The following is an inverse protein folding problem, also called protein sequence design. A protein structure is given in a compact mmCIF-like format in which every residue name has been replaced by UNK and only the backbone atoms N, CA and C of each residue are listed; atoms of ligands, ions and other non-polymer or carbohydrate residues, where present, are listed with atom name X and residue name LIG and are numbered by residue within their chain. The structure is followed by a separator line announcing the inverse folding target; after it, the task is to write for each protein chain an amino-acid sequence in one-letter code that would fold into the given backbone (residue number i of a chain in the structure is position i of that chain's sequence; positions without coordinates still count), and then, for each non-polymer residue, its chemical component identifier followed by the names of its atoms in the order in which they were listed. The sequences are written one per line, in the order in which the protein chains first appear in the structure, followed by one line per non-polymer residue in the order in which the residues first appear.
data_IF_559439135187
#
_entry.id   IF_559439135187
#
_cell.length_a   1.000
_cell.length_b   1.000
_cell.length_c   1.000
_cell.angle_alpha   90.00
_cell.angle_beta   90.00
_cell.angle_gamma   90.00
#
_symmetry.space_group_name_H-M   'P 1'
#
loop_
_entity.id
_entity.type
_entity.pdbx_description
1 polymer ?
#
# COMPACT_ATOMS: atom_id res chain seq x y z
N UNK A 1 12.46 -31.28 -17.19
CA UNK A 1 13.78 -30.71 -17.22
C UNK A 1 14.29 -30.94 -18.66
N UNK A 2 15.08 -29.85 -18.97
CA UNK A 2 15.59 -29.73 -19.76
C UNK A 2 16.97 -30.27 -20.21
N UNK A 3 17.77 -31.25 -20.56
CA UNK A 3 18.84 -31.65 -20.63
C UNK A 3 19.91 -31.07 -20.98
N UNK A 4 19.72 -30.38 -21.92
CA UNK A 4 20.81 -29.54 -21.77
C UNK A 4 20.85 -28.32 -20.96
N UNK A 5 20.26 -27.78 -20.36
CA UNK A 5 20.50 -26.33 -19.32
C UNK A 5 20.23 -26.92 -18.12
N UNK A 6 19.44 -28.21 -17.68
CA UNK A 6 19.55 -28.35 -16.06
C UNK A 6 17.93 -27.80 -16.06
N UNK A 7 17.31 -26.89 -16.52
CA UNK A 7 16.38 -26.20 -15.96
C UNK A 7 15.14 -26.63 -15.94
N UNK A 8 13.72 -26.45 -15.32
CA UNK A 8 12.59 -27.17 -15.42
C UNK A 8 11.64 -26.37 -16.80
N UNK A 9 11.41 -26.12 -17.93
CA UNK A 9 10.74 -25.48 -18.67
C UNK A 9 9.58 -26.61 -18.51
N UNK A 10 8.10 -25.39 -19.09
CA UNK A 10 7.32 -26.18 -19.21
C UNK A 10 6.83 -26.62 -20.46
N UNK A 11 6.09 -27.71 -20.80
CA UNK A 11 5.75 -28.48 -22.15
C UNK A 11 4.21 -28.05 -21.88
N UNK A 12 3.89 -27.30 -23.25
CA UNK A 12 2.50 -27.38 -23.73
C UNK A 12 2.04 -25.66 -24.79
N UNK A 13 1.10 -25.02 -24.26
CA UNK A 13 1.11 -23.98 -24.95
C UNK A 13 2.09 -22.77 -24.57
N UNK A 14 2.48 -22.38 -25.78
CA UNK A 14 3.78 -21.25 -25.37
C UNK A 14 2.90 -20.01 -24.03
N UNK A 15 3.79 -20.02 -23.29
CA UNK A 15 3.12 -18.67 -22.02
C UNK A 15 3.98 -17.64 -22.48
N UNK A 16 2.70 -16.79 -21.96
CA UNK A 16 2.66 -15.25 -22.81
C UNK A 16 2.08 -14.04 -21.43
N UNK A 17 2.53 -13.32 -21.23
CA UNK A 17 2.24 -12.04 -20.80
C UNK A 17 1.28 -11.44 -20.90
N UNK A 18 -0.12 -10.93 -20.39
CA UNK A 18 -1.09 -10.05 -20.72
C UNK A 18 -0.74 -8.88 -19.43
N UNK A 19 -0.88 -7.30 -20.02
CA UNK A 19 -0.70 -6.66 -19.41
C UNK A 19 -1.85 -4.94 -19.89
N UNK A 20 -1.78 -4.58 -18.79
CA UNK A 20 -2.50 -3.08 -19.35
C UNK A 20 -1.92 -2.04 -19.94
N UNK A 21 -2.35 -1.38 -20.37
CA UNK A 21 -2.04 -0.27 -21.23
C UNK A 21 -3.09 0.81 -21.64
N UNK A 22 -3.53 1.13 -19.73
CA UNK A 22 -4.89 2.39 -19.79
C UNK A 22 -5.44 2.09 -20.95
N UNK A 23 -5.67 2.37 -22.45
CA UNK A 23 -6.62 2.03 -23.32
C UNK A 23 -6.98 1.00 -23.76
N UNK A 24 -6.36 -0.04 -23.58
CA UNK A 24 -5.91 -1.38 -24.40
C UNK A 24 -5.21 -1.87 -23.02
N UNK A 25 -5.59 -3.79 -23.49
CA UNK A 25 -4.94 -4.86 -22.73
C UNK A 25 -4.05 -5.45 -23.87
N UNK A 26 -2.75 -5.40 -23.43
CA UNK A 26 -2.17 -6.12 -24.21
C UNK A 26 -1.70 -7.58 -23.79
N UNK A 27 -0.89 -8.49 -25.03
CA UNK A 27 -0.15 -9.22 -24.91
C UNK A 27 1.25 -9.67 -25.56
N UNK A 28 2.29 -10.37 -25.40
CA UNK A 28 2.88 -10.84 -26.08
C UNK A 28 3.89 -12.10 -24.96
N UNK A 29 3.94 -12.73 -26.64
CA UNK A 29 4.72 -14.30 -25.94
C UNK A 29 5.51 -14.56 -25.73
N UNK A 30 6.44 -15.45 -24.76
CA UNK A 30 7.56 -15.39 -23.90
C UNK A 30 8.86 -16.04 -25.07
N UNK A 31 8.35 -16.69 -26.15
CA UNK A 31 8.64 -17.28 -26.69
C UNK A 31 9.34 -17.24 -28.52
N UNK A 32 7.97 -16.68 -28.86
CA UNK A 32 7.46 -16.14 -30.60
C UNK A 32 7.64 -14.93 -30.03
N UNK A 33 7.78 -13.81 -29.15
CA UNK A 33 7.74 -12.57 -28.78
C UNK A 33 5.99 -11.84 -29.85
N UNK A 34 5.32 -12.77 -30.10
CA UNK A 34 3.78 -12.18 -31.09
C UNK A 34 3.61 -11.48 -29.82
N UNK A 35 3.62 -9.91 -30.45
CA UNK A 35 2.94 -8.65 -29.75
C UNK A 35 1.62 -8.47 -30.48
N UNK A 36 0.26 -8.50 -29.61
CA UNK A 36 -0.79 -8.27 -29.89
C UNK A 36 -1.48 -7.36 -29.12
N UNK A 37 -2.86 -6.56 -29.65
CA UNK A 37 -4.04 -5.85 -28.74
C UNK A 37 -4.77 -7.22 -28.35
N UNK A 38 -4.90 -7.09 -26.89
CA UNK A 38 -6.04 -8.27 -26.54
C UNK A 38 -6.89 -8.16 -26.38
N UNK A 39 -7.17 -6.51 -26.02
CA UNK A 39 -8.83 -5.79 -25.40
C UNK A 39 -8.53 -4.26 -25.65
N UNK A 40 -9.54 -3.95 -26.55
CA UNK A 40 -9.40 -2.93 -27.51
C UNK A 40 -10.45 -2.13 -26.93
N UNK A 41 -10.79 -0.50 -26.51
CA UNK A 41 -11.66 0.50 -26.21
C UNK A 41 -11.74 0.34 -24.94
N UNK A 42 -11.00 0.35 -24.51
CA UNK A 42 -11.26 0.43 -22.72
C UNK A 42 -10.85 2.16 -22.37
N UNK A 43 -11.42 2.59 -20.88
CA UNK A 43 -11.44 3.87 -20.71
C UNK A 43 -9.92 4.38 -19.78
N UNK A 44 -9.85 3.38 -18.58
CA UNK A 44 -8.78 3.40 -17.65
C UNK A 44 -8.40 2.44 -17.01
N UNK A 45 -8.23 1.41 -17.94
CA UNK A 45 -7.73 -0.19 -16.89
C UNK A 45 -6.34 0.19 -16.01
N UNK A 46 -6.57 -0.78 -14.65
CA UNK A 46 -5.64 -0.36 -13.58
C UNK A 46 -5.14 -1.65 -13.16
N UNK A 47 -6.02 -2.60 -13.16
CA UNK A 47 -5.58 -3.73 -12.47
C UNK A 47 -6.44 -5.31 -13.76
N UNK A 48 -5.85 -6.21 -13.70
CA UNK A 48 -6.11 -7.19 -14.68
C UNK A 48 -5.56 -8.93 -13.83
N UNK A 49 -6.97 -9.89 -13.88
CA UNK A 49 -6.51 -10.93 -13.65
C UNK A 49 -7.17 -11.94 -15.15
N UNK A 50 -6.92 -13.46 -14.42
CA UNK A 50 -7.84 -14.42 -15.64
C UNK A 50 -8.27 -15.54 -14.77
N UNK A 51 -9.15 -16.37 -15.16
CA UNK A 51 -9.38 -17.62 -15.17
C UNK A 51 -9.37 -18.23 -16.91
N UNK A 52 -7.65 -19.01 -16.70
CA UNK A 52 -7.07 -19.54 -17.73
C UNK A 52 -7.90 -20.90 -18.06
N UNK A 53 -8.48 -21.41 -17.44
CA UNK A 53 -9.02 -23.04 -17.36
C UNK A 53 -10.54 -22.26 -18.17
N UNK A 54 -11.28 -21.57 -17.89
CA UNK A 54 -12.35 -20.83 -18.50
C UNK A 54 -11.79 -19.62 -19.23
N UNK A 55 -11.19 -19.66 -19.87
CA UNK A 55 -10.86 -18.45 -20.76
C UNK A 55 -11.02 -17.16 -20.30
N UNK A 56 -11.02 -17.12 -19.66
CA UNK A 56 -11.89 -15.58 -19.04
C UNK A 56 -10.55 -14.48 -18.46
N UNK A 57 -10.67 -13.44 -19.15
CA UNK A 57 -9.85 -12.43 -18.37
C UNK A 57 -11.22 -11.41 -17.75
N UNK A 58 -10.07 -10.79 -16.49
CA UNK A 58 -10.96 -9.92 -15.99
C UNK A 58 -9.96 -8.48 -15.89
N UNK A 59 -10.89 -7.63 -15.64
CA UNK A 59 -10.31 -6.01 -15.53
C UNK A 59 -10.74 -4.91 -14.85
N UNK A 60 -10.34 -4.15 -14.06
CA UNK A 60 -10.62 -2.92 -13.53
C UNK A 60 -10.74 -1.61 -14.59
N UNK A 61 -11.75 -0.93 -14.31
CA UNK A 61 -11.54 0.00 -15.17
C UNK A 61 -12.36 1.45 -13.94
N UNK A 62 -10.74 2.35 -13.84
CA UNK A 62 -11.38 3.50 -12.59
C UNK A 62 -12.01 4.39 -13.12
N UNK A 63 -12.60 4.83 -14.90
CA UNK A 63 -13.11 5.77 -15.07
C UNK A 63 -14.56 5.20 -15.01
N UNK A 64 -14.94 3.92 -15.27
CA UNK A 64 -16.33 3.20 -15.16
C UNK A 64 -16.82 2.64 -13.83
N UNK A 65 -15.51 3.11 -12.95
CA UNK A 65 -15.65 2.31 -11.66
C UNK A 65 -16.65 1.24 -11.70
N UNK A 66 -15.77 -0.38 -12.22
CA UNK A 66 -16.41 -1.24 -12.19
C UNK A 66 -15.44 -1.92 -12.99
N UNK A 67 -15.46 -3.40 -12.26
CA UNK A 67 -14.96 -4.47 -12.81
C UNK A 67 -15.52 -5.50 -14.73
N UNK A 68 -14.83 -5.66 -15.49
CA UNK A 68 -15.36 -6.11 -16.57
C UNK A 68 -14.55 -7.40 -16.57
N UNK A 69 -15.84 -8.64 -18.02
CA UNK A 69 -14.90 -9.67 -17.92
C UNK A 69 -15.26 -10.23 -19.28
N UNK A 70 -14.36 -10.29 -20.26
CA UNK A 70 -14.89 -11.01 -21.58
C UNK A 70 -13.75 -12.41 -21.87
N UNK A 71 -14.11 -13.18 -22.93
CA UNK A 71 -13.18 -14.44 -23.27
C UNK A 71 -11.68 -13.84 -23.77
N UNK A 72 -11.00 -14.47 -24.05
CA UNK A 72 -9.76 -14.18 -24.81
C UNK A 72 -9.67 -14.52 -25.77
N UNK A 73 -10.47 -15.24 -26.04
CA UNK A 73 -10.87 -15.26 -27.54
C UNK A 73 -11.58 -14.19 -28.71
N UNK A 74 -12.73 -13.60 -27.41
CA UNK A 74 -13.54 -12.60 -27.90
C UNK A 74 -12.63 -11.49 -28.59
N UNK A 75 -12.19 -11.22 -29.93
CA UNK A 75 -11.28 -10.17 -30.80
C UNK A 75 -11.64 -8.67 -30.61
N UNK A 76 -13.12 -8.44 -30.18
CA UNK A 76 -13.71 -7.37 -30.26
C UNK A 76 -15.10 -6.74 -29.58
N UNK A 77 -14.75 -6.28 -28.43
CA UNK A 77 -15.58 -5.07 -27.95
C UNK A 77 -16.66 -5.84 -27.05
N UNK A 78 -16.80 -7.01 -27.33
CA UNK A 78 -17.80 -7.38 -26.08
C UNK A 78 -17.47 -7.94 -24.86
N UNK A 79 -17.52 -6.81 -24.46
CA UNK A 79 -16.97 -7.27 -22.42
C UNK A 79 -18.56 -6.83 -21.73
N UNK A 80 -19.03 -7.84 -20.81
CA UNK A 80 -19.97 -7.61 -19.71
C UNK A 80 -19.06 -6.76 -18.82
N UNK A 81 -20.35 -6.28 -18.18
CA UNK A 81 -20.08 -5.37 -16.86
C UNK A 81 -20.55 -6.15 -15.28
N UNK A 82 -18.92 -7.27 -14.78
CA UNK A 82 -19.33 -8.28 -13.79
C UNK A 82 -19.67 -7.36 -12.39
N UNK A 83 -19.10 -6.29 -11.80
CA UNK A 83 -19.18 -5.38 -10.86
C UNK A 83 -19.18 -4.26 -10.76
N UNK A 84 -20.25 -3.52 -9.98
CA UNK A 84 -20.25 -2.30 -10.32
C UNK A 84 -20.07 -1.71 -8.79
N UNK A 85 -19.86 -0.22 -8.52
CA UNK A 85 -19.60 0.63 -7.32
C UNK A 85 -18.12 -0.07 -6.66
N UNK A 86 -16.71 -0.21 -7.71
CA UNK A 86 -15.75 0.06 -7.12
C UNK A 86 -15.20 1.04 -7.29
N UNK A 87 -14.87 2.06 -6.70
CA UNK A 87 -14.47 3.35 -6.43
C UNK A 87 -12.88 3.58 -6.78
N UNK A 88 -12.16 2.62 -6.31
CA UNK A 88 -10.54 2.93 -7.20
C UNK A 88 -10.04 1.44 -6.55
N UNK A 89 -10.27 0.54 -7.68
CA UNK A 89 -9.78 -0.65 -7.58
C UNK A 89 -8.34 -0.56 -8.02
N UNK A 90 -7.22 -1.29 -6.67
CA UNK A 90 -5.48 -0.74 -7.01
C UNK A 90 -5.37 -2.09 -7.75
N UNK A 91 -5.86 -3.46 -7.09
CA UNK A 91 -5.44 -4.95 -8.02
C UNK A 91 -6.67 -5.57 -7.67
N UNK A 92 -6.75 -7.05 -8.56
CA UNK A 92 -8.15 -7.61 -8.75
C UNK A 92 -6.96 -8.94 -8.04
N UNK A 93 -7.60 -9.88 -7.77
CA UNK A 93 -7.42 -11.37 -7.72
C UNK A 93 -8.52 -12.48 -8.42
N UNK A 94 -8.40 -13.66 -8.89
CA UNK A 94 -9.59 -14.39 -9.39
C UNK A 94 -8.99 -15.59 -8.59
N UNK A 95 -10.22 -16.06 -7.89
CA UNK A 95 -9.58 -17.61 -7.23
C UNK A 95 -10.38 -18.40 -8.43
N UNK A 96 -9.57 -19.36 -9.09
CA UNK A 96 -10.00 -20.01 -10.58
C UNK A 96 -10.98 -21.34 -9.85
N UNK A 97 -10.54 -21.65 -8.70
CA UNK A 97 -10.95 -22.99 -7.94
C UNK A 97 -12.55 -22.90 -7.35
N UNK A 98 -12.80 -22.22 -6.51
CA UNK A 98 -14.07 -21.19 -6.23
C UNK A 98 -14.84 -20.62 -6.94
N UNK A 99 -14.59 -20.22 -7.92
CA UNK A 99 -15.03 -18.88 -8.72
C UNK A 99 -15.77 -18.09 -8.28
N UNK A 100 -14.85 -17.29 -7.65
CA UNK A 100 -14.93 -15.78 -6.87
C UNK A 100 -13.91 -15.14 -6.89
N UNK A 101 -13.95 -13.63 -7.04
CA UNK A 101 -12.85 -12.12 -7.71
C UNK A 101 -12.98 -11.47 -6.40
N UNK A 102 -11.81 -11.22 -5.30
CA UNK A 102 -11.04 -10.33 -5.10
C UNK A 102 -10.62 -9.07 -4.94
N UNK A 103 -10.65 -8.17 -4.43
CA UNK A 103 -10.06 -7.07 -4.98
C UNK A 103 -9.76 -5.60 -3.76
N UNK A 104 -8.44 -5.12 -3.74
CA UNK A 104 -8.03 -3.74 -3.22
C UNK A 104 -8.47 -2.79 -3.85
N UNK A 105 -9.56 -1.85 -3.01
CA UNK A 105 -9.98 -0.76 -2.96
C UNK A 105 -9.41 0.31 -1.93
N UNK A 106 -8.30 0.89 -2.63
CA UNK A 106 -7.80 2.09 -2.29
C UNK A 106 -9.06 3.57 -2.06
N UNK A 107 -9.62 3.57 -2.58
CA UNK A 107 -10.57 4.95 -1.67
C UNK A 107 -11.51 4.78 -0.74
N UNK A 108 -11.82 3.28 -0.79
CA UNK A 108 -12.90 3.15 0.35
C UNK A 108 -12.53 2.53 1.38
N UNK A 109 -11.06 1.79 1.11
CA UNK A 109 -10.49 1.42 2.11
C UNK A 109 -10.72 -0.10 2.57
N UNK A 110 -10.82 -0.79 1.77
CA UNK A 110 -11.68 -2.35 1.85
C UNK A 110 -10.93 -2.95 0.70
N UNK A 111 -10.98 -4.14 1.36
CA UNK A 111 -10.79 -5.63 0.44
C UNK A 111 -11.96 -5.89 0.50
N UNK A 112 -12.80 -6.58 -0.92
CA UNK A 112 -14.05 -6.97 -0.91
C UNK A 112 -13.72 -8.10 -1.42
N UNK A 113 -14.71 -9.36 -1.56
CA UNK A 113 -14.82 -10.38 -2.80
C UNK A 113 -16.21 -10.59 -2.98
N UNK A 114 -16.45 -11.19 -4.16
CA UNK A 114 -17.70 -11.55 -5.56
C UNK A 114 -17.87 -12.64 -5.55
N UNK A 115 -18.43 -13.24 -6.30
CA UNK A 115 -18.67 -13.97 -6.41
C UNK A 115 -18.35 -13.36 -8.48
N UNK A 116 -17.85 -14.37 -9.55
CA UNK A 116 -17.21 -14.31 -10.78
C UNK A 116 -18.38 -13.62 -11.33
N UNK A 117 -19.90 -13.72 -11.43
CA UNK A 117 -20.97 -13.23 -12.03
C UNK A 117 -21.36 -12.01 -11.32
N UNK A 118 -20.72 -11.30 -9.93
CA UNK A 118 -20.72 -9.97 -9.21
C UNK A 118 -22.24 -10.20 -8.36
N UNK A 119 -22.94 -11.55 -8.36
CA UNK A 119 -24.11 -11.64 -7.57
C UNK A 119 -24.15 -11.54 -6.16
N UNK A 120 -23.22 -12.21 -5.83
CA UNK A 120 -22.71 -11.73 -3.81
C UNK A 120 -21.53 -11.24 -4.01
N UNK A 121 -22.12 -10.37 -3.20
CA UNK A 121 -20.81 -9.72 -3.19
C UNK A 121 -20.36 -9.24 -1.45
N UNK A 122 -19.22 -9.43 -0.48
CA UNK A 122 -19.01 -8.83 0.62
C UNK A 122 -17.87 -8.28 0.90
N UNK A 123 -17.62 -7.05 2.06
CA UNK A 123 -16.52 -6.82 2.29
C UNK A 123 -15.82 -7.37 3.00
N UNK A 124 -14.31 -8.11 2.80
CA UNK A 124 -13.71 -9.26 3.50
C UNK A 124 -13.04 -8.27 4.68
N UNK A 125 -12.64 -7.25 4.65
CA UNK A 125 -11.62 -6.16 5.54
C UNK A 125 -12.08 -5.03 5.32
N UNK A 126 -12.46 -3.92 6.01
CA UNK A 126 -12.87 -2.82 6.13
C UNK A 126 -12.73 -2.06 7.40
N UNK A 127 -11.75 -2.77 7.83
CA UNK A 127 -10.36 -2.03 9.15
C UNK A 127 -9.29 -2.13 9.28
N UNK A 128 -8.47 -1.34 9.55
CA UNK A 128 -6.67 -1.36 9.67
C UNK A 128 -6.14 -1.57 8.45
N UNK A 129 -7.03 -0.79 7.29
CA UNK A 129 -6.01 -0.76 5.46
C UNK A 129 -6.26 0.70 5.34
N UNK A 130 -5.07 1.47 5.12
CA UNK A 130 -4.35 2.72 4.74
C UNK A 130 -4.34 2.92 3.52
N UNK A 131 -3.35 2.47 2.68
CA UNK A 131 -3.42 2.19 1.37
C UNK A 131 -3.05 0.70 0.73
N UNK A 132 -4.08 0.28 0.74
CA UNK A 132 -3.93 -1.40 0.16
C UNK A 132 -4.12 -1.39 -1.38
N UNK A 133 -2.77 -1.97 -1.76
CA UNK A 133 -2.25 -1.88 -3.52
C UNK A 133 -2.54 -3.65 -3.93
N UNK A 134 -1.82 -3.86 -4.06
CA UNK A 134 -1.92 -5.63 -4.97
C UNK A 134 -2.20 -6.14 -3.77
N UNK A 135 -3.07 -7.68 -4.41
CA UNK A 135 -3.57 -8.84 -3.81
C UNK A 135 -3.35 -9.97 -4.56
N UNK A 136 -3.18 -11.23 -3.84
CA UNK A 136 -2.56 -12.43 -4.60
C UNK A 136 -3.70 -13.65 -3.67
N UNK A 137 -4.24 -14.85 -4.31
CA UNK A 137 -5.11 -15.77 -3.52
C UNK A 137 -4.10 -16.90 -3.90
N UNK A 138 -4.30 -17.37 -3.23
CA UNK A 138 -3.88 -18.97 -2.79
C UNK A 138 -4.98 -19.86 -2.35
N UNK A 139 -5.81 -20.16 -3.71
CA UNK A 139 -6.99 -21.34 -3.54
C UNK A 139 -6.84 -22.99 -3.06
N UNK A 140 -5.78 -23.24 -3.04
CA UNK A 140 -5.42 -24.08 -2.67
C UNK A 140 -5.43 -24.22 -1.31
N UNK A 141 -4.15 -23.65 -0.36
CA UNK A 141 -4.37 -23.58 0.96
C UNK A 141 -5.49 -22.61 1.82
N UNK A 142 -6.02 -21.88 1.32
CA UNK A 142 -7.37 -21.49 1.77
C UNK A 142 -6.83 -19.76 1.92
N UNK A 143 -6.09 -18.92 1.16
CA UNK A 143 -5.02 -17.58 1.70
C UNK A 143 -5.26 -16.84 0.90
N UNK A 144 -5.53 -15.78 1.15
CA UNK A 144 -5.32 -14.22 0.88
C UNK A 144 -4.39 -13.57 1.33
N UNK A 145 -3.55 -12.72 0.31
CA UNK A 145 -2.46 -11.70 0.27
C UNK A 145 -2.63 -10.72 -0.15
N UNK A 146 -2.17 -9.67 0.74
CA UNK A 146 -2.02 -8.49 0.25
C UNK A 146 -0.55 -7.21 0.69
N UNK A 147 -0.53 -6.27 -0.13
CA UNK A 147 0.07 -4.92 0.43
C UNK A 147 -0.79 -3.75 0.67
N UNK A 148 -0.33 -2.76 1.97
CA UNK A 148 -0.54 -1.71 1.85
C UNK A 148 0.85 -1.28 2.60
N UNK A 149 0.56 -0.16 1.73
CA UNK A 149 1.90 1.22 1.80
C UNK A 149 1.92 2.14 2.43
N UNK A 150 0.50 2.41 2.86
CA UNK A 150 0.40 3.09 4.54
C UNK A 150 0.99 3.24 5.74
N UNK A 151 1.38 4.28 6.11
CA UNK A 151 2.42 3.90 7.27
C UNK A 151 1.41 3.38 8.40
N UNK A 152 2.21 2.20 9.41
CA UNK A 152 3.29 1.77 8.99
C UNK A 152 2.88 0.06 7.54
N UNK A 153 3.60 0.01 6.65
CA UNK A 153 3.35 -0.28 5.25
C UNK A 153 3.92 -1.76 5.75
N UNK A 154 2.86 -2.72 5.01
CA UNK A 154 2.64 -4.00 5.38
C UNK A 154 2.67 -4.83 3.97
N UNK A 155 2.76 -6.26 4.47
CA UNK A 155 2.49 -6.99 3.63
C UNK A 155 1.39 -8.07 4.73
N UNK A 156 0.48 -8.30 4.65
CA UNK A 156 -0.43 -9.00 5.49
C UNK A 156 -0.87 -10.44 4.62
N UNK A 157 -1.47 -11.60 5.46
CA UNK A 157 -2.05 -12.86 5.22
C UNK A 157 -3.30 -13.10 6.02
N UNK A 158 -4.05 -13.61 5.51
CA UNK A 158 -5.51 -13.97 6.08
C UNK A 158 -6.25 -14.99 5.33
N UNK A 159 -7.13 -15.75 5.54
CA UNK A 159 -7.87 -16.69 5.16
C UNK A 159 -9.00 -16.10 4.29
N UNK A 160 -9.14 -16.69 3.23
CA UNK A 160 -10.31 -16.26 1.90
C UNK A 160 -11.35 -15.93 2.16
N UNK A 161 -11.74 -16.63 3.57
CA UNK A 161 -13.23 -17.03 4.08
C UNK A 161 -12.85 -15.42 5.48
N UNK A 162 -11.77 -14.33 5.30
CA UNK A 162 -12.11 -13.22 6.56
C UNK A 162 -11.49 -12.98 7.57
N UNK A 163 -11.14 -14.78 7.80
CA UNK A 163 -10.69 -15.08 9.35
C UNK A 163 -9.01 -15.08 9.36
N UNK A 164 -8.33 -15.36 10.77
CA UNK A 164 -6.60 -15.70 10.30
C UNK A 164 -6.16 -14.21 9.88
N UNK A 165 -6.09 -13.35 9.80
CA UNK A 165 -5.75 -11.76 9.53
C UNK A 165 -4.17 -11.64 10.50
N UNK A 166 -3.41 -11.73 9.70
CA UNK A 166 -1.86 -11.22 10.01
C UNK A 166 -0.65 -10.83 9.41
N UNK A 167 -0.04 -10.23 9.73
CA UNK A 167 1.20 -9.40 9.25
C UNK A 167 1.95 -10.80 9.00
N UNK A 168 2.51 -10.56 7.43
CA UNK A 168 3.61 -11.47 6.72
C UNK A 168 5.02 -11.10 7.13
N UNK A 169 5.07 -9.49 6.70
CA UNK A 169 5.93 -8.30 6.28
C UNK A 169 5.87 -7.16 6.78
N UNK A 170 6.85 -6.53 8.01
CA UNK A 170 6.56 -5.35 8.62
C UNK A 170 7.44 -4.66 8.68
N UNK A 171 8.89 -4.96 8.56
CA UNK A 171 10.06 -4.46 8.49
C UNK A 171 10.79 -3.71 7.18
N UNK A 172 11.50 -3.71 7.08
CA UNK A 172 12.27 -2.91 6.05
C UNK A 172 11.47 -2.80 4.63
N UNK A 173 10.41 -2.17 4.78
CA UNK A 173 9.16 -2.12 3.51
C UNK A 173 8.57 -0.74 3.48
N UNK A 174 8.29 -0.02 2.70
CA UNK A 174 7.73 1.20 2.38
C UNK A 174 6.74 1.55 0.90
N UNK A 175 6.84 1.40 0.17
CA UNK A 175 5.96 1.19 -1.26
C UNK A 175 5.72 -0.35 -2.15
N UNK A 176 5.16 -0.88 -0.78
CA UNK A 176 4.65 -2.80 -1.66
C UNK A 176 3.92 -2.47 -3.17
N UNK A 177 4.44 -2.29 -4.01
CA UNK A 177 3.30 -1.64 -4.87
C UNK A 177 3.04 -2.88 -5.50
N UNK A 178 3.33 -3.87 -5.64
CA UNK A 178 2.98 -5.13 -6.67
C UNK A 178 3.13 -6.54 -5.41
N UNK A 179 2.69 -7.50 -5.11
CA UNK A 179 2.88 -8.86 -4.71
C UNK A 179 2.04 -9.70 -6.03
N UNK A 180 3.06 -11.04 -5.83
CA UNK A 180 2.65 -12.58 -6.56
C UNK A 180 3.18 -13.22 -5.59
N UNK A 181 2.45 -14.79 -6.22
CA UNK A 181 2.67 -15.97 -5.50
C UNK A 181 3.69 -16.99 -6.13
N UNK A 182 4.08 -17.86 -6.12
CA UNK A 182 4.80 -18.69 -6.60
C UNK A 182 3.95 -20.04 -5.58
N UNK A 183 3.05 -20.63 -5.83
CA UNK A 183 2.47 -21.55 -5.41
C UNK A 183 3.06 -22.75 -4.92
N UNK A 184 3.67 -23.53 -5.70
CA UNK A 184 4.70 -24.69 -6.15
C UNK A 184 6.15 -24.20 -5.08
N UNK A 185 6.31 -23.29 -4.51
CA UNK A 185 7.28 -23.17 -4.09
C UNK A 185 7.05 -22.08 -2.07
N UNK A 186 5.80 -22.79 -2.53
CA UNK A 186 5.26 -21.75 -1.13
C UNK A 186 6.03 -20.66 -0.61
N UNK A 187 5.70 -19.22 -1.76
CA UNK A 187 6.74 -18.03 -1.64
C UNK A 187 6.26 -16.82 -2.13
N UNK A 188 6.47 -15.86 -1.62
CA UNK A 188 5.65 -14.67 -1.98
C UNK A 188 6.77 -13.98 -2.44
N UNK A 189 6.68 -12.93 -3.83
CA UNK A 189 7.81 -12.08 -4.25
C UNK A 189 7.17 -10.64 -4.35
N UNK A 190 7.66 -9.83 -3.84
CA UNK A 190 7.10 -8.17 -4.24
C UNK A 190 8.11 -7.15 -4.49
N UNK A 191 7.77 -6.19 -4.75
CA UNK A 191 8.45 -4.72 -5.16
C UNK A 191 8.21 -3.73 -4.21
N UNK A 192 9.05 -3.20 -4.13
CA UNK A 192 9.01 -2.01 -3.00
C UNK A 192 9.65 -0.80 -3.79
N UNK A 193 8.63 0.12 -4.50
CA UNK A 193 9.26 1.68 -5.24
C UNK A 193 9.87 2.79 -4.19
N UNK A 194 9.79 2.75 -2.93
CA UNK A 194 10.44 3.65 -2.05
C UNK A 194 11.94 3.05 -1.67
N UNK A 195 12.45 1.61 -1.84
CA UNK A 195 13.59 0.94 -1.86
C UNK A 195 13.98 0.41 -2.74
N UNK A 196 13.58 0.61 -3.88
CA UNK A 196 14.07 0.11 -5.41
C UNK A 196 14.60 -1.22 -5.53
N UNK A 197 13.76 -1.89 -5.13
CA UNK A 197 14.18 -3.75 -4.34
C UNK A 197 13.08 -4.51 -4.78
N UNK A 198 13.42 -5.84 -5.53
CA UNK A 198 12.43 -7.13 -5.64
C UNK A 198 12.91 -7.55 -4.90
N UNK A 199 11.96 -8.27 -3.82
CA UNK A 199 12.29 -8.99 -2.21
C UNK A 199 11.36 -10.47 -2.58
N UNK A 200 11.62 -11.67 -1.96
CA UNK A 200 11.04 -12.90 -1.77
C UNK A 200 11.06 -13.03 -0.39
N UNK A 201 9.92 -13.90 0.31
CA UNK A 201 10.24 -14.25 1.66
C UNK A 201 8.95 -15.47 1.36
N UNK A 202 9.10 -16.83 2.40
CA UNK A 202 8.16 -17.72 2.31
C UNK A 202 7.11 -17.24 2.85
N UNK A 203 5.93 -18.31 2.41
CA UNK A 203 4.29 -18.22 2.91
C UNK A 203 4.03 -18.19 4.37
N UNK A 204 5.12 -18.33 4.90
CA UNK A 204 5.22 -18.67 6.73
C UNK A 204 5.96 -17.23 7.53
N UNK A 205 6.55 -16.36 6.40
CA UNK A 205 7.37 -15.17 6.96
C UNK A 205 8.98 -15.53 6.82
N UNK A 206 9.59 -16.52 6.99
CA UNK A 206 10.53 -16.78 6.62
C UNK A 206 11.53 -16.95 5.03
N UNK A 207 12.90 -17.12 5.93
CA UNK A 207 13.84 -17.09 4.43
C UNK A 207 13.50 -15.70 3.78
N UNK A 208 13.75 -14.46 4.21
CA UNK A 208 13.39 -13.23 3.27
C UNK A 208 14.74 -13.14 2.56
N UNK A 209 14.49 -12.61 1.33
CA UNK A 209 15.65 -12.66 0.28
C UNK A 209 15.32 -11.11 -0.50
N UNK A 210 16.59 -10.50 -0.85
CA UNK A 210 16.88 -9.26 -1.92
C UNK A 210 17.14 -10.06 -3.28
N UNK A 211 16.01 -10.11 -3.99
CA UNK A 211 16.35 -10.77 -5.48
C UNK A 211 17.40 -9.42 -6.07
N UNK A 212 16.55 -8.69 -6.07
CA UNK A 212 17.27 -7.75 -7.18
C UNK A 212 17.04 -5.75 -6.20
N UNK A 213 18.03 -5.31 -6.64
CA UNK A 213 17.84 -3.72 -6.14
C UNK A 213 18.77 -2.78 -7.25
N UNK A 214 17.88 -2.16 -7.58
CA UNK A 214 18.41 -1.04 -8.61
C UNK A 214 17.76 -0.06 -8.84
N UNK A 215 18.50 1.21 -9.02
CA UNK A 215 17.39 2.34 -9.41
C UNK A 215 17.05 2.59 -10.77
N UNK A 216 18.06 2.16 -11.51
CA UNK A 216 17.62 2.05 -12.72
C UNK A 216 16.57 1.14 -13.04
N UNK A 217 16.37 0.25 -13.10
CA UNK A 217 15.55 -1.03 -13.55
C UNK A 217 14.28 -1.07 -12.37
N UNK A 218 14.39 -0.35 -10.85
CA UNK A 218 13.43 -0.09 -10.37
C UNK A 218 12.75 1.30 -9.80
N UNK A 219 12.81 2.05 -10.97
CA UNK A 219 12.62 3.50 -10.65
C UNK A 219 11.50 3.60 -9.98
N UNK A 220 10.43 3.12 -10.46
CA UNK A 220 9.00 3.29 -10.21
C UNK A 220 8.14 1.64 -10.21
N UNK A 221 8.33 0.53 -9.83
CA UNK A 221 7.91 -0.90 -10.21
C UNK A 221 6.39 -0.51 -9.89
N UNK A 222 5.56 -1.10 -10.35
CA UNK A 222 4.12 -1.13 -10.28
C UNK A 222 3.36 -2.39 -9.58
N UNK A 223 3.54 -3.56 -11.02
CA UNK A 223 2.85 -4.68 -10.87
C UNK A 223 4.20 -6.02 -11.13
N UNK A 224 4.42 -7.20 -10.73
CA UNK A 224 5.06 -7.79 -11.09
C UNK A 224 4.51 -9.64 -11.09
N UNK A 225 4.87 -9.97 -12.23
CA UNK A 225 4.44 -11.84 -12.02
C UNK A 225 5.70 -12.69 -12.59
N UNK A 226 5.48 -14.02 -12.20
CA UNK A 226 6.62 -14.94 -12.36
C UNK A 226 5.89 -16.29 -13.17
N UNK A 227 7.11 -16.79 -14.01
CA UNK A 227 7.03 -17.97 -14.80
C UNK A 227 8.69 -18.85 -14.71
N UNK A 228 8.48 -20.00 -13.95
CA UNK A 228 9.16 -20.91 -14.04
C UNK A 228 10.55 -20.43 -13.31
N UNK A 229 12.03 -20.05 -14.12
CA UNK A 229 13.01 -19.35 -13.42
C UNK A 229 12.90 -17.81 -13.54
N UNK A 230 12.13 -17.06 -14.06
CA UNK A 230 11.80 -15.67 -14.19
C UNK A 230 10.53 -14.94 -13.46
N UNK A 231 11.00 -13.93 -13.60
CA UNK A 231 10.10 -12.83 -12.86
C UNK A 231 10.00 -11.25 -13.85
N UNK A 232 9.05 -11.04 -13.38
CA UNK A 232 8.84 -10.23 -15.05
C UNK A 232 8.06 -9.00 -14.57
N UNK A 233 8.05 -7.71 -14.62
CA UNK A 233 7.86 -6.97 -13.58
C UNK A 233 7.11 -5.96 -14.83
N UNK A 234 6.26 -4.43 -14.48
CA UNK A 234 5.75 -3.06 -15.27
C UNK A 234 7.05 -2.34 -14.60
N UNK A 235 7.68 -1.35 -14.85
CA UNK A 235 8.26 0.13 -14.15
C UNK A 235 7.35 1.42 -14.58
N UNK A 236 6.62 2.09 -14.14
CA UNK A 236 6.02 2.96 -14.56
C UNK A 236 6.65 4.63 -15.05
N UNK A 237 8.05 4.37 -14.43
CA UNK A 237 8.81 5.74 -14.92
C UNK A 237 9.66 5.63 -16.33
N UNK A 238 10.04 4.59 -16.52
CA UNK A 238 10.49 3.67 -17.37
C UNK A 238 9.24 3.15 -18.54
N UNK A 239 8.42 3.31 -18.36
CA UNK A 239 7.19 3.16 -19.38
C UNK A 239 7.63 1.71 -20.09
N UNK A 240 8.21 0.79 -19.41
CA UNK A 240 8.64 -0.56 -19.67
C UNK A 240 8.19 -1.68 -18.83
N UNK A 241 8.02 -2.77 -19.71
CA UNK A 241 8.45 -4.24 -18.85
C UNK A 241 9.71 -5.22 -19.10
N UNK A 242 10.03 -5.29 -18.24
CA UNK A 242 11.03 -6.00 -17.63
C UNK A 242 11.04 -7.35 -17.36
N UNK A 243 12.50 -8.44 -16.97
CA UNK A 243 12.47 -9.90 -16.95
C UNK A 243 13.97 -9.91 -16.48
N UNK A 244 13.70 -10.98 -15.50
CA UNK A 244 15.11 -11.11 -14.70
C UNK A 244 15.02 -12.66 -13.96
N UNK A 245 15.90 -13.61 -14.28
CA UNK A 245 16.06 -14.37 -13.42
C UNK A 245 15.63 -14.08 -11.50
N UNK A 246 14.77 -15.14 -10.86
CA UNK A 246 13.94 -14.83 -10.12
C UNK A 246 14.57 -15.68 -8.95
N UNK A 247 15.65 -15.86 -8.54
CA UNK A 247 16.42 -16.46 -7.69
C UNK A 247 17.69 -15.55 -7.90
N UNK A 248 18.43 -14.89 -8.48
CA UNK A 248 19.55 -14.13 -8.70
C UNK A 248 19.65 -12.70 -9.24
N UNK A 249 18.37 -12.15 -9.59
CA UNK A 249 17.96 -10.83 -10.20
C UNK A 249 19.07 -11.00 -11.50
N UNK A 250 19.99 -11.87 -12.04
CA UNK A 250 20.59 -11.85 -12.92
C UNK A 250 19.82 -11.88 -14.52
N UNK A 251 20.76 -11.92 -15.66
CA UNK A 251 19.80 -12.01 -17.20
C UNK A 251 18.77 -11.04 -17.42
N UNK A 252 18.60 -9.87 -16.66
CA UNK A 252 18.30 -8.79 -16.89
C UNK A 252 17.84 -7.76 -18.38
N UNK A 253 16.50 -7.79 -18.45
CA UNK A 253 16.18 -7.96 -20.40
C UNK A 253 15.02 -6.72 -20.26
N UNK A 254 14.90 -6.06 -20.79
CA UNK A 254 13.75 -4.93 -20.98
C UNK A 254 12.93 -6.18 -22.65
N UNK A 255 11.82 -6.43 -22.03
CA UNK A 255 10.76 -6.98 -22.81
C UNK A 255 9.97 -6.30 -23.56
N UNK A 256 9.33 -5.05 -23.20
CA UNK A 256 8.79 -4.16 -23.84
C UNK A 256 8.74 -2.59 -22.96
N UNK A 257 8.69 -1.46 -24.61
CA UNK A 257 9.08 -0.31 -23.97
C UNK A 257 7.78 0.50 -24.47
N UNK A 258 7.78 1.89 -23.90
CA UNK A 258 7.14 2.72 -24.75
C UNK A 258 5.96 2.49 -24.64
N UNK A 259 5.40 1.65 -23.12
CA UNK A 259 4.07 1.49 -22.70
C UNK A 259 3.33 3.18 -22.16
N UNK A 260 2.00 3.03 -22.53
CA UNK A 260 1.35 3.97 -22.03
C UNK A 260 0.28 3.82 -20.64
N UNK A 261 0.84 4.04 -19.71
CA UNK A 261 0.29 4.08 -18.27
C UNK A 261 -0.28 2.66 -17.56
N UNK A 262 0.91 1.77 -18.11
CA UNK A 262 0.40 0.46 -17.79
C UNK A 262 1.26 0.45 -16.00
N UNK A 263 -0.29 -0.18 -15.37
CA UNK A 263 -0.38 -0.35 -14.03
C UNK A 263 -0.22 -2.01 -13.86
N UNK A 264 -0.66 -2.69 -14.40
CA UNK A 264 -0.58 -4.55 -14.19
C UNK A 264 -0.65 -5.45 -15.08
N UNK A 265 0.39 -6.80 -14.38
CA UNK A 265 0.75 -7.42 -15.46
C UNK A 265 0.65 -9.07 -14.75
N UNK A 266 -0.04 -10.11 -15.66
CA UNK A 266 0.32 -11.25 -15.30
C UNK A 266 0.75 -12.40 -16.68
N UNK A 267 0.93 -13.34 -15.65
CA UNK A 267 1.92 -14.55 -16.86
C UNK A 267 0.34 -15.27 -16.93
N UNK A 268 -0.27 -15.28 -18.71
CA UNK A 268 -1.44 -16.37 -19.12
C UNK A 268 -0.61 -17.97 -19.78
N UNK A 269 -0.49 -19.16 -18.40
CA UNK A 269 -0.15 -20.38 -18.79
C UNK A 269 -0.67 -21.47 -17.84
N UNK A 270 -1.05 -22.35 -17.99
CA UNK A 270 -1.91 -22.90 -17.48
C UNK A 270 -1.71 -23.98 -16.19
N UNK A 271 -0.35 -23.65 -16.15
CA UNK A 271 0.94 -24.02 -14.75
C UNK A 271 0.99 -23.16 -13.53
N UNK A 272 0.45 -21.78 -14.20
CA UNK A 272 -0.06 -20.68 -12.94
C UNK A 272 -0.98 -20.88 -12.15
N UNK A 273 -2.41 -21.47 -12.66
CA UNK A 273 -3.15 -22.27 -12.05
C UNK A 273 -3.81 -23.36 -11.85
N UNK A 274 -2.50 -24.43 -10.65
CA UNK A 274 -2.76 -25.89 -10.50
C UNK A 274 -4.13 -26.10 -10.22
N UNK A 275 -4.81 -26.99 -10.77
CA UNK A 275 -6.44 -27.57 -10.43
C UNK A 275 -6.19 -27.80 -9.18
N UNK A 276 -7.03 -27.29 -8.46
CA UNK A 276 -7.91 -27.40 -7.21
C UNK A 276 -9.06 -27.87 -6.82
N UNK A 277 -9.10 -28.64 -5.93
CA UNK A 277 -10.99 -29.12 -5.42
C UNK A 277 -11.42 -28.02 -4.97
N UNK A 278 -12.79 -27.97 -5.54
CA UNK A 278 -13.60 -26.79 -5.08
C UNK A 278 -14.21 -27.60 -4.01
N UNK A 279 -14.26 -27.03 -2.52
CA UNK A 279 -14.89 -27.86 -1.25
C UNK A 279 -16.46 -27.81 -0.92
N UNK A 280 -16.80 -26.60 -1.47
CA UNK A 280 -17.86 -25.63 -1.75
C UNK A 280 -18.82 -26.47 -2.78
N UNK A 281 -18.51 -26.93 -3.75
CA UNK A 281 -19.58 -27.87 -4.73
C UNK A 281 -19.38 -29.24 -5.14
N UNK A 282 -18.85 -30.36 -3.66
CA UNK A 282 -18.55 -31.58 -3.69
C UNK A 282 -19.82 -32.22 -2.96
N UNK A 283 -20.17 -32.11 -2.06
CA UNK A 283 -21.03 -32.87 -0.96
C UNK A 283 -22.64 -32.16 -1.72
N UNK A 284 -22.61 -30.81 -1.65
CA UNK A 284 -23.92 -29.87 -2.01
C UNK A 284 -23.69 -28.57 -2.74
N UNK A 285 -24.46 -28.12 -3.57
CA UNK A 285 -24.28 -27.08 -3.97
C UNK A 285 -23.77 -26.06 -3.28
N UNK A 286 -23.42 -24.74 -3.07
CA UNK A 286 -22.40 -23.88 -2.35
C UNK A 286 -22.22 -23.83 -1.11
N UNK A 287 -22.10 -25.47 -0.49
CA UNK A 287 -21.41 -26.12 0.54
C UNK A 287 -22.52 -25.40 1.68
N UNK A 288 -23.97 -25.85 1.06
CA UNK A 288 -25.37 -25.20 1.84
C UNK A 288 -25.50 -24.13 2.51
N UNK A 289 -24.51 -23.47 1.85
CA UNK A 289 -24.37 -22.07 2.65
C UNK A 289 -25.54 -21.10 1.94
N UNK A 290 -26.09 -20.29 2.44
CA UNK A 290 -27.00 -19.03 2.11
C UNK A 290 -26.73 -18.12 1.40
N UNK A 291 -25.72 -17.65 1.80
CA UNK A 291 -24.88 -16.75 0.47
C UNK A 291 -23.82 -16.69 0.13
N UNK A 292 -22.62 -16.66 0.81
CA UNK A 292 -21.30 -17.27 0.20
C UNK A 292 -20.82 -18.08 0.88
N UNK A 293 -19.72 -19.38 -0.24
CA UNK A 293 -19.24 -20.69 0.37
C UNK A 293 -17.96 -19.82 0.29
N UNK A 294 -16.96 -19.50 1.52
CA UNK A 294 -15.16 -19.32 0.94
C UNK A 294 -14.51 -20.50 1.80
N UNK A 295 -13.42 -20.40 0.86
CA UNK A 295 -12.01 -21.09 1.42
C UNK A 295 -11.71 -21.23 2.71
N UNK A 296 -11.62 -22.07 3.79
CA UNK A 296 -10.99 -21.42 4.74
C UNK A 296 -9.80 -21.80 4.53
N UNK A 297 -8.54 -21.38 5.54
CA UNK A 297 -7.63 -21.35 5.79
C UNK A 297 -6.87 -23.00 6.31
N UNK A 298 -6.05 -23.47 5.25
CA UNK A 298 -5.67 -24.92 6.28
C UNK A 298 -3.85 -24.47 6.82
N UNK A 299 -4.59 -24.65 8.07
CA UNK A 299 -3.31 -24.06 8.91
C UNK A 299 -3.39 -25.49 9.67
N UNK A 300 -3.73 -26.41 9.73
CA UNK A 300 -3.53 -27.62 10.53
C UNK A 300 -4.47 -28.60 9.86
N UNK A 301 -4.79 -30.24 10.16
CA UNK A 301 -5.33 -31.42 9.52
C UNK A 301 -6.91 -30.84 9.81
N UNK A 302 -7.02 -30.63 11.16
CA UNK A 302 -8.52 -30.33 11.63
C UNK A 302 -9.17 -29.12 11.07
N UNK A 303 -8.61 -28.00 10.23
CA UNK A 303 -8.83 -27.13 9.90
C UNK A 303 -10.23 -27.04 8.66
N UNK A 304 -11.53 -26.20 9.30
CA UNK A 304 -12.77 -26.43 7.89
C UNK A 304 -12.24 -26.05 6.58
N UNK A 305 -12.68 -26.67 5.52
CA UNK A 305 -12.21 -26.86 3.95
C UNK A 305 -12.86 -26.01 3.35
N UNK A 306 -14.14 -25.33 3.96
CA UNK A 306 -14.92 -23.81 3.92
C UNK A 306 -15.37 -23.31 5.01
N UNK A 307 -16.25 -21.78 5.07
CA UNK A 307 -17.14 -21.74 5.93
C UNK A 307 -18.06 -20.52 5.27
N UNK A 308 -19.20 -20.82 5.84
CA UNK A 308 -20.49 -19.51 5.03
C UNK A 308 -20.34 -18.12 5.09
N UNK A 309 -20.42 -17.55 4.35
CA UNK A 309 -20.20 -15.73 4.81
C UNK A 309 -21.44 -15.25 4.19
N UNK A 310 -22.16 -14.36 5.31
CA UNK A 310 -23.53 -13.49 5.44
C UNK A 310 -23.09 -12.17 4.36
N UNK A 311 -24.30 -11.43 3.82
CA UNK A 311 -24.16 -10.50 3.48
C UNK A 311 -23.34 -9.14 4.45
N UNK A 312 -22.98 -7.60 3.97
CA UNK A 312 -22.95 -6.85 4.67
C UNK A 312 -24.00 -6.85 5.53
N UNK A 313 -24.04 -6.42 6.94
CA UNK A 313 -25.24 -6.14 7.75
C UNK A 313 -25.86 -7.68 8.40
N UNK A 314 -25.37 -8.46 8.35
CA UNK A 314 -25.60 -10.38 8.13
C UNK A 314 -24.74 -11.04 9.14
N UNK A 315 -25.21 -11.59 10.27
CA UNK A 315 -24.19 -12.46 10.72
C UNK A 315 -24.45 -14.14 10.75
N UNK A 316 -23.81 -14.87 10.19
CA UNK A 316 -23.81 -15.97 10.56
C UNK A 316 -24.61 -16.44 11.53
N UNK A 317 -25.38 -17.81 11.07
CA UNK A 317 -26.20 -18.38 12.34
C UNK A 317 -25.56 -19.30 13.22
N UNK A 318 -26.49 -19.66 14.24
CA UNK A 318 -25.17 -21.10 15.10
C UNK A 318 -25.36 -22.16 14.43
N UNK A 319 -26.25 -22.24 13.36
CA UNK A 319 -26.34 -23.76 12.15
C UNK A 319 -25.00 -23.23 11.64
N UNK A 320 -24.14 -22.23 11.36
CA UNK A 320 -22.77 -22.16 10.38
C UNK A 320 -23.55 -22.00 8.68
N UNK A 321 -24.57 -21.74 8.85
CA UNK A 321 -24.96 -21.46 6.91
C UNK A 321 -26.16 -20.44 7.21
N UNK A 322 -26.60 -20.58 7.59
CA UNK A 322 -28.06 -19.25 7.53
C UNK A 322 -27.82 -18.00 7.95
N UNK A 323 -27.93 -16.57 7.36
CA UNK A 323 -27.69 -15.31 7.54
C UNK A 323 -28.97 -14.35 8.00
N UNK A 324 -29.02 -14.57 9.66
CA UNK A 324 -29.45 -13.75 10.81
C UNK A 324 -28.72 -12.26 10.54
N UNK A 325 -30.13 -11.24 10.25
CA UNK A 325 -29.64 -9.85 10.20
C UNK A 325 -29.33 -9.32 11.26
N UNK A 326 -28.34 -8.25 11.43
CA UNK A 326 -27.62 -7.43 12.56
C UNK A 326 -28.73 -6.78 13.23
N UNK A 327 -29.58 -6.96 14.32
CA UNK A 327 -30.37 -6.20 14.90
C UNK A 327 -29.87 -5.14 15.62
N UNK A 328 -28.98 -3.95 15.37
CA UNK A 328 -28.80 -2.77 15.59
C UNK A 328 -29.53 -2.16 16.93
N UNK A 329 -30.20 -2.92 17.96
CA UNK A 329 -30.78 -1.71 18.92
C UNK A 329 -30.14 -0.83 19.20
N UNK A 330 -30.60 0.18 18.12
CA UNK A 330 -29.83 1.63 19.18
C UNK A 330 -30.07 1.68 20.48
N UNK A 331 -29.59 0.99 21.23
CA UNK A 331 -29.30 1.77 22.51
C UNK A 331 -29.61 3.13 22.59
N UNK A 332 -29.69 4.00 21.76
CA UNK A 332 -30.37 5.23 22.00
C UNK A 332 -30.15 5.63 23.66
N UNK A 333 -29.43 5.24 24.56
CA UNK A 333 -29.25 5.52 26.05
C UNK A 333 -29.51 7.46 25.49
N UNK A 334 -30.82 7.60 25.99
CA UNK A 334 -31.31 9.06 26.17
C UNK A 334 -30.51 9.61 27.55
N UNK A 335 -29.29 10.61 26.89
CA UNK A 335 -29.03 11.15 28.36
C UNK A 335 -30.04 12.23 28.73
N UNK A 336 -30.58 11.81 29.56
CA UNK A 336 -32.03 12.76 30.53
C UNK A 336 -31.41 14.08 31.00
N UNK A 337 -31.42 14.81 29.56
CA UNK A 337 -30.90 15.93 30.67
C UNK A 337 -31.60 16.62 31.44
N UNK A 338 -31.70 16.72 32.95
CA UNK A 338 -32.44 17.23 33.82
C UNK A 338 -32.84 18.22 33.63
N UNK A 339 -34.37 18.88 34.02
CA UNK A 339 -34.40 19.96 33.82
C UNK A 339 -33.55 21.20 34.26
N UNK A 340 -33.60 22.24 33.44
CA UNK A 340 -32.67 23.39 33.86
C UNK A 340 -32.68 23.56 35.61
N UNK A 341 -31.91 23.49 36.43
CA UNK A 341 -31.54 24.00 37.76
C UNK A 341 -31.09 25.36 37.30
N UNK A 342 -31.50 26.39 37.36
CA UNK A 342 -31.36 27.99 37.57
C UNK A 342 -30.14 28.62 37.56
N UNK A 343 -28.90 28.16 36.74
CA UNK A 343 -27.28 27.96 36.57
C UNK A 343 -27.61 29.76 37.20
N UNK A 344 -26.84 30.18 37.96
CA UNK A 344 -26.43 31.59 38.52
C UNK A 344 -25.26 32.00 37.68
N UNK A 345 -25.32 31.92 36.71
CA UNK A 345 -24.74 32.40 35.38
C UNK A 345 -25.18 33.67 34.99
N UNK A 346 -26.16 34.65 35.56
CA UNK A 346 -26.87 35.86 35.32
C UNK A 346 -26.16 36.90 36.02
N UNK A 347 -25.92 36.06 37.56
CA UNK A 347 -24.93 36.62 38.61
C UNK A 347 -23.35 37.15 38.26
N UNK A 348 -22.64 36.20 37.93
CA UNK A 348 -21.59 35.97 37.14
C UNK A 348 -20.74 36.85 36.40
N UNK A 349 -21.55 36.97 34.97
CA UNK A 349 -21.46 37.56 34.21
C UNK A 349 -21.38 39.28 34.51
N UNK A 350 -21.71 40.21 34.75
CA UNK A 350 -21.80 41.51 35.44
C UNK A 350 -20.65 41.73 36.33
N UNK A 351 -20.48 40.43 37.24
CA UNK A 351 -19.17 40.60 37.95
C UNK A 351 -17.38 40.88 37.03
N UNK A 352 -17.86 39.51 36.04
CA UNK A 352 -16.54 39.30 35.28
C UNK A 352 -16.43 40.90 34.55
N UNK A 353 -17.35 41.49 33.94
CA UNK A 353 -17.45 42.72 33.23
C UNK A 353 -16.81 44.05 33.89
N UNK A 354 -17.41 43.49 35.55
CA UNK A 354 -16.86 44.50 36.21
C UNK A 354 -15.35 44.74 36.08
N UNK A 355 -14.82 43.63 36.35
CA UNK A 355 -13.67 43.02 36.89
C UNK A 355 -12.83 43.28 35.23
N UNK A 356 -13.23 42.83 34.04
CA UNK A 356 -12.85 43.58 33.39
C UNK A 356 -12.62 45.13 32.60
N UNK A 357 -12.91 45.64 33.38
CA UNK A 357 -13.06 47.27 33.02
C UNK A 357 -12.63 47.89 34.33
N UNK A 358 -12.41 47.49 35.02
CA UNK A 358 -11.42 47.70 36.25
C UNK A 358 -10.15 47.36 35.94
N UNK A 359 -9.73 46.78 34.97
CA UNK A 359 -8.29 46.21 34.57
C UNK A 359 -7.77 46.84 33.46
N UNK A 360 -9.47 47.07 32.31
CA UNK A 360 -8.66 48.63 31.64
C UNK A 360 -8.62 49.84 32.02
N UNK A 361 -9.30 49.99 32.92
CA UNK A 361 -9.32 51.43 33.20
C UNK A 361 -7.81 51.18 34.29
N UNK A 362 -7.15 50.55 34.54
CA UNK A 362 -5.71 50.48 35.24
C UNK A 362 -4.94 50.71 34.65
N UNK A 363 -4.67 49.84 33.10
CA UNK A 363 -4.53 49.83 32.23
C UNK A 363 -3.78 51.11 31.79
N UNK A 364 -4.90 51.91 31.10
CA UNK A 364 -5.26 53.05 30.89
C UNK A 364 -4.75 53.60 31.45
N UNK A 365 -4.75 54.28 32.67
CA UNK A 365 -4.39 55.26 33.86
C UNK A 365 -2.78 55.18 33.76
N UNK A 366 -2.65 53.94 34.08
CA UNK A 366 -0.86 53.32 34.10
C UNK A 366 0.21 53.79 32.74
N UNK A 367 -0.75 53.73 31.70
CA UNK A 367 -0.51 54.79 30.17
C UNK A 367 -0.73 55.92 30.06
N UNK A 368 -1.32 56.74 30.47
CA UNK A 368 -1.46 57.83 30.68
C UNK A 368 -0.38 58.61 31.76
N UNK A 369 -0.47 57.91 33.09
CA UNK A 369 0.88 58.37 33.87
C UNK A 369 2.51 58.30 32.86
N UNK A 370 2.41 56.93 32.92
CA UNK A 370 3.55 56.95 31.73
C UNK A 370 3.82 58.27 30.13
N UNK A 371 2.38 59.06 29.79
CA UNK A 371 2.71 59.62 28.44
C UNK A 371 2.72 61.35 29.77
N UNK A 372 2.29 61.46 30.65
CA UNK A 372 2.00 62.91 31.36
C UNK A 372 3.35 63.21 32.28
N UNK A 373 4.13 61.86 32.20
CA UNK A 373 5.51 62.51 32.90
C UNK A 373 6.87 62.82 32.54
N UNK A 374 6.73 63.10 31.19
CA UNK A 374 7.91 64.01 30.32
C UNK A 374 7.48 65.01 29.78
N UNK A 375 7.11 65.81 30.57
CA UNK A 375 7.07 67.16 30.67
C UNK A 375 6.78 68.15 31.51
N UNK A 376 8.60 68.20 32.25
CA UNK A 376 8.99 69.25 32.84
C UNK A 376 10.79 69.37 32.74
N UNK A 377 10.91 70.57 32.69
CA UNK A 377 12.88 71.15 32.21
C UNK A 377 13.65 71.14 33.68
N UNK A 378 14.74 70.54 33.59
CA UNK A 378 15.65 71.98 33.06
C UNK A 378 17.10 71.83 32.67
N UNK A 379 17.91 72.27 32.28
CA UNK A 379 19.18 73.11 32.29
C UNK A 379 20.47 72.03 32.17
N UNK A 380 21.82 72.35 31.78
CA UNK A 380 22.32 73.46 31.24
C UNK A 380 23.85 72.30 30.93
N UNK A 381 24.99 72.94 30.34
CA UNK A 381 26.26 72.45 30.06
C UNK A 381 26.84 73.29 31.09
N UNK A 382 28.06 72.39 30.76
CA UNK A 382 29.69 73.65 31.81
C UNK A 382 29.71 73.00 33.12
N UNK A 383 30.83 72.09 33.18
CA UNK A 383 31.85 72.42 33.26
C UNK A 383 33.54 70.92 33.66
N UNK A 384 34.59 71.06 33.77
CA UNK A 384 35.39 70.11 33.85
C UNK A 384 35.61 69.51 34.79
N UNK A 385 36.46 68.60 35.29
CA UNK A 385 37.51 67.91 35.67
C UNK A 385 37.56 67.09 37.08
N UNK A 386 38.34 65.82 37.12
CA UNK A 386 39.29 65.34 38.35
C UNK A 386 38.70 64.49 39.24
N UNK A 387 39.10 63.28 39.63
CA UNK A 387 40.24 62.52 40.01
C UNK A 387 39.92 60.99 40.23
N UNK A 388 40.84 60.27 40.11
CA UNK A 388 41.46 59.07 41.05
C UNK A 388 40.39 57.80 41.32
N UNK A 389 40.29 56.79 40.88
CA UNK A 389 41.22 56.02 41.82
C UNK A 389 40.42 54.72 42.78
N UNK A 390 40.33 53.87 42.99
CA UNK A 390 40.56 52.93 43.57
C UNK A 390 39.90 52.42 44.61
N UNK A 391 39.44 51.31 45.22
CA UNK A 391 40.45 49.82 44.97
C UNK A 391 39.25 48.65 45.15
N UNK A 392 39.91 46.98 44.42
CA UNK A 392 39.24 45.89 45.00
C UNK A 392 38.33 45.45 43.87
N UNK A 393 38.46 44.11 43.75
CA UNK A 393 39.25 42.94 43.34
C UNK A 393 39.03 41.85 42.46
N UNK A 394 39.25 41.64 41.34
CA UNK A 394 39.89 40.44 40.76
C UNK A 394 39.79 39.17 41.41
N UNK A 395 39.81 37.79 40.61
CA UNK A 395 40.15 37.59 39.61
C UNK A 395 38.84 36.80 38.88
N UNK A 396 39.61 36.20 37.28
CA UNK A 396 40.30 36.10 36.13
C UNK A 396 40.13 35.85 34.87
N UNK A 397 40.73 36.42 34.26
CA UNK A 397 40.60 36.73 32.49
C UNK A 397 40.12 35.27 32.02
N UNK A 398 39.59 35.79 30.13
CA UNK A 398 39.41 35.13 29.20
C UNK A 398 40.71 35.00 28.79
N UNK A 399 40.74 34.12 27.83
CA UNK A 399 41.70 34.70 26.37
C UNK A 399 41.12 34.07 25.16
N UNK A 400 40.77 34.81 23.99
CA UNK A 400 40.39 34.21 23.43
C UNK A 400 41.11 35.22 21.77
N UNK A 401 42.05 34.53 20.40
CA UNK A 401 41.79 35.82 19.45
C UNK A 401 42.25 34.50 18.24
N UNK A 402 42.10 34.28 17.46
CA UNK A 402 41.94 35.35 16.33
C UNK A 402 42.91 36.55 15.67
N UNK A 403 43.23 35.82 14.35
CA UNK A 403 44.33 36.34 13.51
C UNK A 403 44.78 35.97 12.45
N UNK A 404 44.81 36.31 11.72
CA UNK A 404 45.01 36.17 9.78
C UNK A 404 46.37 35.53 9.31
N UNK A 405 46.48 34.75 8.54
CA UNK A 405 47.41 34.87 7.40
C UNK A 405 47.88 35.83 6.48
N UNK A 406 49.41 35.82 6.14
CA UNK A 406 50.24 36.03 4.86
C UNK A 406 51.62 35.12 4.59
N UNK A 407 51.80 35.61 3.81
CA UNK A 407 53.03 34.36 3.14
C UNK A 407 54.23 34.76 2.61
N UNK A 408 55.24 34.06 2.42
CA UNK A 408 56.55 34.11 1.80
C UNK A 408 57.47 32.95 1.91
N UNK A 409 57.88 31.92 1.06
CA UNK A 409 59.22 32.16 0.14
C UNK A 409 60.16 32.43 0.80
N UNK A 410 61.51 32.24 0.64
CA UNK A 410 61.40 30.64 -0.23
C UNK A 410 63.33 30.14 0.44
N UNK A 411 64.30 29.50 -0.27
CA UNK A 411 65.30 28.99 -0.32
C UNK A 411 66.22 28.03 0.48
N UNK A 412 66.77 26.97 0.23
CA UNK A 412 67.65 26.06 -0.42
C UNK A 412 68.84 25.86 0.61
N UNK A 413 69.02 24.48 1.42
CA UNK A 413 70.62 24.01 1.63
C UNK A 413 70.37 22.70 1.94
N UNK A 414 70.74 21.68 1.59
CA UNK A 414 72.06 20.90 1.41
C UNK A 414 72.98 21.20 2.69
N UNK A 415 73.86 20.03 3.46
CA UNK A 415 73.30 18.72 3.57
C UNK A 415 73.62 17.91 4.42
N UNK A 416 73.63 16.88 4.19
CA UNK A 416 74.30 15.53 4.09
C UNK A 416 74.27 13.82 4.51
N UNK A 417 74.86 13.28 3.70
CA UNK A 417 75.00 11.96 4.06
C UNK A 417 75.23 10.58 4.99
N UNK A 418 75.05 9.44 5.22
CA UNK A 418 75.19 8.50 5.36
C UNK A 418 74.97 7.79 7.11
N UNK A 419 74.13 6.65 6.82
CA UNK A 419 74.61 5.26 7.41
C UNK A 419 73.73 4.29 7.22
#
# INVERSE_FOLDING_TARGET
MDLATGVCKAVGKEPSLIFTNRRDIRKIGLERKEYIQLVEQLRNTVALDADIAAQKLFWADLSQKAIFSASIDDKVGRHVKMIDNVYNPAAIAVDWVYKTIYWTDAASKTISVATLDGTKRKFLFNSDLREPASIAVDPLSGFVYWSDWGEPAKIEKAGMNGFDRRPLVTADIQWPNGITLDLIKSRLYWLDSKLHMLSSVDLNGQDRRIVLKSLEFLAHPLALTIFEDRVYWIDGENEAVYGANKFTGSELATLVNNLNDAQDIIVYHELVQPSGKNWCEEDMENGGCEYLCLPAPQINDHSPKYTCSCPSGYNVEENGRDCQRINVTTAVSEVSVPPKGTSAAWAILPLLLLVMAAVGGYLMWRNWQHKNMKSMNFDNPVYLKTTEEDLSIDIGRHSASVGHTYPAISVVSTDDDLA
#
